data_IF_741385551938
#
_entry.id   IF_741385551938
#
_cell.length_a   1.000
_cell.length_b   1.000
_cell.length_c   1.000
_cell.angle_alpha   90.00
_cell.angle_beta   90.00
_cell.angle_gamma   90.00
#
_symmetry.space_group_name_H-M   'P 1'
#
loop_
_entity.id
_entity.type
_entity.pdbx_description
1 polymer ?
#
# COMPACT_ATOMS: atom_id res chain seq x y z
N UNK A 1 -22.40 -5.55 6.49
CA UNK A 1 -24.13 -4.28 6.42
C UNK A 1 -22.91 -3.42 7.15
N UNK A 2 -23.41 -2.19 6.83
CA UNK A 2 -22.56 -1.42 7.48
C UNK A 2 -24.02 -0.79 8.29
N UNK A 3 -23.59 -0.30 9.46
CA UNK A 3 -24.26 0.03 10.17
C UNK A 3 -24.68 1.52 10.28
N UNK A 4 -25.47 2.11 9.39
CA UNK A 4 -25.58 3.91 9.27
C UNK A 4 -26.91 4.52 10.10
N UNK A 5 -26.17 5.70 11.16
CA UNK A 5 -27.35 5.97 11.65
C UNK A 5 -27.91 7.21 10.69
N UNK A 6 -29.43 7.13 10.92
CA UNK A 6 -29.61 7.79 9.67
C UNK A 6 -30.33 8.62 10.34
N UNK A 7 -30.58 9.09 11.63
CA UNK A 7 -30.73 10.35 12.15
C UNK A 7 -29.65 11.73 12.45
N UNK A 8 -29.94 13.13 11.50
CA UNK A 8 -29.14 13.43 11.50
C UNK A 8 -29.28 14.95 12.15
N UNK A 9 -28.33 15.04 13.09
CA UNK A 9 -28.71 16.29 13.89
C UNK A 9 -28.02 17.39 13.11
N UNK A 10 -28.69 18.52 12.93
CA UNK A 10 -27.80 19.59 11.52
C UNK A 10 -27.81 21.05 12.69
N UNK A 11 -26.83 21.35 12.52
CA UNK A 11 -26.24 22.89 12.76
C UNK A 11 -25.05 22.33 13.71
N UNK A 12 -24.37 23.65 14.41
CA UNK A 12 -23.11 23.71 14.64
C UNK A 12 -23.90 22.87 16.60
N UNK A 13 -23.37 22.14 17.06
CA UNK A 13 -23.08 21.78 18.56
C UNK A 13 -22.00 21.28 18.91
N UNK A 14 -21.30 22.01 20.26
CA UNK A 14 -20.36 21.27 21.03
C UNK A 14 -20.95 19.83 21.54
N UNK A 15 -20.19 18.39 20.86
CA UNK A 15 -20.56 17.01 21.26
C UNK A 15 -19.39 17.40 22.29
N UNK A 16 -19.70 16.38 23.53
CA UNK A 16 -18.65 15.36 24.04
C UNK A 16 -18.53 13.70 23.71
N UNK A 17 -17.41 13.33 23.28
CA UNK A 17 -17.71 12.03 22.94
C UNK A 17 -18.27 11.29 23.32
N UNK A 18 -19.06 11.18 24.39
CA UNK A 18 -19.60 10.46 24.71
C UNK A 18 -21.06 10.58 24.16
N UNK A 19 -21.99 11.73 24.17
CA UNK A 19 -22.71 11.93 23.34
C UNK A 19 -22.77 11.81 21.89
N UNK A 20 -21.47 12.20 21.34
CA UNK A 20 -21.32 11.78 19.77
C UNK A 20 -21.28 9.89 19.33
N UNK A 21 -20.94 9.32 20.34
CA UNK A 21 -21.14 7.99 20.39
C UNK A 21 -22.14 7.24 20.73
N UNK A 22 -23.48 7.69 21.93
CA UNK A 22 -24.30 7.56 22.22
C UNK A 22 -25.53 7.50 20.93
N UNK A 23 -24.88 8.91 20.12
CA UNK A 23 -26.10 9.08 18.93
C UNK A 23 -25.17 7.70 17.92
N UNK A 24 -24.51 7.58 17.49
CA UNK A 24 -24.21 6.79 16.40
C UNK A 24 -24.40 5.39 16.89
N UNK A 25 -24.37 5.24 17.93
CA UNK A 25 -24.40 3.39 18.21
C UNK A 25 -25.96 3.37 18.64
N UNK A 26 -27.22 4.73 18.89
CA UNK A 26 -28.48 4.15 18.73
C UNK A 26 -29.14 3.37 17.66
N UNK A 27 -29.95 2.65 18.14
CA UNK A 27 -30.63 1.30 17.37
C UNK A 27 -30.00 0.80 15.99
N UNK A 28 -28.66 0.32 16.66
CA UNK A 28 -27.96 -0.64 16.03
C UNK A 28 -27.99 -2.16 16.65
N UNK A 29 -28.41 -2.25 14.79
CA UNK A 29 -29.04 -4.04 14.77
C UNK A 29 -27.98 -4.80 14.94
N UNK A 30 -26.30 -4.53 15.05
CA UNK A 30 -25.36 -5.44 15.60
C UNK A 30 -25.23 -5.90 16.75
N UNK A 31 -26.19 -4.76 17.60
CA UNK A 31 -25.69 -5.32 19.38
C UNK A 31 -24.27 -4.83 19.96
N UNK A 32 -23.39 -4.07 19.49
CA UNK A 32 -22.03 -3.50 19.25
C UNK A 32 -22.97 -2.09 20.47
N UNK A 33 -21.65 -2.19 21.70
CA UNK A 33 -21.65 -1.46 22.80
C UNK A 33 -20.22 -0.77 22.94
N UNK A 34 -20.30 0.27 23.44
CA UNK A 34 -18.86 1.06 24.03
C UNK A 34 -18.99 1.43 25.09
N UNK A 35 -17.13 1.67 25.18
CA UNK A 35 -17.10 2.24 26.96
C UNK A 35 -16.39 2.90 26.44
N UNK A 36 -15.97 3.56 27.11
CA UNK A 36 -15.40 5.20 27.40
C UNK A 36 -14.32 4.86 28.72
N UNK A 37 -12.79 4.99 28.52
CA UNK A 37 -12.04 4.88 29.74
C UNK A 37 -11.04 5.95 29.67
N UNK A 38 -10.89 7.04 29.81
CA UNK A 38 -10.30 8.17 29.48
C UNK A 38 -10.77 10.03 29.61
N UNK A 39 -10.12 10.87 30.38
CA UNK A 39 -11.14 12.16 29.71
C UNK A 39 -10.72 12.94 28.48
N UNK A 40 -11.90 13.20 27.71
CA UNK A 40 -12.28 13.84 26.81
C UNK A 40 -12.36 15.11 26.65
N UNK A 41 -11.86 15.81 25.52
CA UNK A 41 -12.27 17.11 25.56
C UNK A 41 -13.49 17.36 24.25
N UNK A 42 -14.74 18.47 25.04
CA UNK A 42 -15.44 18.46 24.13
C UNK A 42 -15.21 18.97 22.54
N UNK A 43 -15.67 18.82 21.49
CA UNK A 43 -15.63 19.85 19.96
C UNK A 43 -16.72 20.05 19.36
N UNK A 44 -16.71 21.32 19.15
CA UNK A 44 -17.96 21.93 17.90
C UNK A 44 -18.03 20.88 16.79
N UNK A 45 -18.75 20.08 16.52
CA UNK A 45 -19.16 19.34 15.20
C UNK A 45 -20.37 19.97 14.66
N UNK A 46 -20.34 20.08 13.41
CA UNK A 46 -21.60 20.58 12.67
C UNK A 46 -21.95 19.69 11.60
N UNK A 47 -23.74 19.14 11.96
CA UNK A 47 -24.47 18.87 11.23
C UNK A 47 -23.49 16.86 11.42
N UNK A 48 -24.27 16.54 12.76
CA UNK A 48 -23.75 15.01 13.30
C UNK A 48 -24.90 14.04 12.61
N UNK A 49 -24.23 13.50 11.69
CA UNK A 49 -25.67 12.32 11.35
C UNK A 49 -25.58 11.40 10.08
N UNK A 50 -25.72 10.84 9.54
CA UNK A 50 -25.63 10.44 8.06
C UNK A 50 -24.51 9.62 8.01
N UNK A 51 -24.26 9.70 8.97
CA UNK A 51 -22.49 8.91 8.46
C UNK A 51 -22.92 7.18 9.27
N UNK A 52 -21.75 6.15 8.78
CA UNK A 52 -21.52 4.81 9.03
C UNK A 52 -21.21 4.75 10.51
N UNK A 53 -21.23 3.93 11.01
CA UNK A 53 -20.77 3.42 12.56
C UNK A 53 -19.44 3.66 12.84
N UNK A 54 -18.89 3.04 11.61
CA UNK A 54 -17.08 3.07 11.48
C UNK A 54 -16.92 4.74 11.45
N UNK A 55 -17.68 5.38 10.75
CA UNK A 55 -16.84 6.92 10.73
C UNK A 55 -16.99 7.81 12.04
N UNK A 56 -18.07 7.10 12.74
CA UNK A 56 -18.31 8.00 14.00
C UNK A 56 -16.95 7.42 14.59
N UNK A 57 -16.92 6.09 14.63
CA UNK A 57 -14.88 5.39 15.46
C UNK A 57 -13.98 6.23 14.95
N UNK A 58 -14.09 6.68 13.43
CA UNK A 58 -13.11 7.37 12.94
C UNK A 58 -12.95 9.13 13.45
N UNK A 59 -14.09 9.47 13.75
CA UNK A 59 -14.53 10.56 14.01
C UNK A 59 -14.07 11.13 15.42
N UNK A 60 -14.28 10.01 16.10
CA UNK A 60 -13.39 9.65 17.59
C UNK A 60 -12.03 10.09 17.74
N UNK A 61 -11.83 8.88 16.80
CA UNK A 61 -9.69 8.99 16.61
C UNK A 61 -9.18 10.17 15.99
N UNK A 62 -10.02 11.10 15.31
CA UNK A 62 -9.51 12.08 14.50
C UNK A 62 -9.60 13.27 14.90
N UNK A 63 -10.95 13.86 15.84
CA UNK A 63 -10.97 14.61 16.67
C UNK A 63 -10.54 14.72 17.83
N UNK A 64 -11.13 13.63 18.60
CA UNK A 64 -10.97 13.32 20.10
C UNK A 64 -9.72 12.56 20.56
N UNK A 65 -8.96 12.11 19.26
CA UNK A 65 -7.67 11.53 19.91
C UNK A 65 -7.60 10.24 20.54
N UNK A 66 -8.82 9.62 20.23
CA UNK A 66 -9.30 8.77 20.82
C UNK A 66 -8.60 7.59 20.20
N UNK A 67 -8.05 6.30 21.83
CA UNK A 67 -7.47 4.95 20.64
C UNK A 67 -8.40 4.00 20.93
N UNK A 68 -8.70 3.34 19.97
CA UNK A 68 -9.76 2.55 19.76
C UNK A 68 -9.37 0.92 19.92
N UNK A 69 -10.14 0.07 20.97
CA UNK A 69 -9.58 -1.02 21.09
C UNK A 69 -10.86 -1.79 21.19
N UNK A 70 -11.20 -3.12 20.40
CA UNK A 70 -12.20 -3.65 19.94
C UNK A 70 -11.86 -4.91 20.68
N UNK A 71 -12.79 -5.35 21.44
CA UNK A 71 -13.12 -6.72 22.28
C UNK A 71 -14.26 -7.25 21.41
N UNK A 72 -14.55 -7.96 20.67
CA UNK A 72 -15.89 -8.36 20.06
C UNK A 72 -16.82 -7.46 19.40
N UNK A 73 -17.54 -7.39 20.36
CA UNK A 73 -18.70 -6.23 20.61
C UNK A 73 -19.16 -5.68 20.94
N UNK A 74 -17.49 -4.80 21.91
CA UNK A 74 -17.54 -4.05 22.70
C UNK A 74 -16.53 -2.95 21.90
N UNK A 75 -16.63 -2.20 21.91
CA UNK A 75 -15.64 -1.18 21.84
C UNK A 75 -15.09 -0.10 22.85
N UNK A 76 -13.67 -0.32 23.32
CA UNK A 76 -13.21 0.06 24.34
C UNK A 76 -12.83 1.62 23.61
N UNK A 77 -12.83 2.91 23.96
CA UNK A 77 -12.44 4.02 23.78
C UNK A 77 -11.34 4.65 24.89
N UNK A 78 -9.93 4.56 24.50
CA UNK A 78 -9.10 5.31 25.69
C UNK A 78 -8.48 6.52 25.37
N UNK A 79 -8.18 7.63 26.37
CA UNK A 79 -7.10 8.53 26.25
C UNK A 79 -6.00 7.94 25.83
N UNK A 80 -4.91 8.45 25.40
CA UNK A 80 -3.30 8.21 25.37
C UNK A 80 -2.85 7.59 26.49
N UNK A 81 -2.96 8.03 28.13
CA UNK A 81 -2.71 7.57 29.40
C UNK A 81 -3.36 6.00 29.97
N UNK A 82 -4.51 6.21 29.76
CA UNK A 82 -4.70 5.03 30.20
C UNK A 82 -4.32 3.68 29.01
N UNK A 83 -4.56 4.10 27.64
CA UNK A 83 -4.52 2.92 27.04
C UNK A 83 -3.00 2.45 26.75
N UNK A 84 -1.94 2.93 26.96
CA UNK A 84 -0.47 2.64 27.66
C UNK A 84 0.36 2.34 28.91
N UNK A 85 -0.79 0.78 29.19
CA UNK A 85 0.28 0.19 30.24
C UNK A 85 1.65 0.18 30.45
N UNK A 86 2.68 0.38 31.04
CA UNK A 86 3.73 0.21 31.28
C UNK A 86 4.28 -1.18 31.97
N UNK A 87 5.23 -1.87 31.31
CA UNK A 87 5.63 -3.13 31.37
C UNK A 87 7.05 -3.27 31.49
N UNK A 88 7.42 -4.54 32.24
CA UNK A 88 8.37 -4.78 32.56
C UNK A 88 9.40 -4.99 31.91
N UNK A 89 9.26 -5.38 30.42
CA UNK A 89 10.02 -6.33 29.56
C UNK A 89 10.67 -4.81 29.01
N UNK A 90 12.20 -4.97 28.96
CA UNK A 90 13.08 -4.69 27.94
C UNK A 90 13.39 -5.11 26.98
N UNK A 91 13.57 -4.47 26.25
CA UNK A 91 14.02 -4.76 24.75
C UNK A 91 15.63 -4.33 24.46
N UNK A 92 16.74 -5.18 24.96
CA UNK A 92 17.70 -4.69 24.45
C UNK A 92 18.63 -5.77 22.87
N UNK A 93 18.93 -4.84 22.01
CA UNK A 93 19.75 -4.92 21.23
C UNK A 93 20.38 -5.85 21.33
N UNK A 94 20.40 -7.05 20.41
CA UNK A 94 21.21 -8.03 20.42
C UNK A 94 20.66 -9.33 21.63
N UNK A 95 20.40 -9.08 22.74
CA UNK A 95 19.56 -10.39 23.37
C UNK A 95 18.42 -10.79 23.34
N UNK A 96 17.25 -10.23 23.63
CA UNK A 96 15.81 -10.15 23.26
C UNK A 96 15.32 -9.97 22.62
N UNK A 97 15.97 -9.64 21.09
CA UNK A 97 15.10 -9.45 19.81
C UNK A 97 16.41 -9.72 19.13
N UNK A 98 16.08 -10.96 17.66
CA UNK A 98 16.92 -11.50 16.33
C UNK A 98 16.97 -10.40 15.53
N UNK A 99 16.40 -9.83 14.47
CA UNK A 99 16.43 -8.89 13.49
C UNK A 99 15.42 -7.85 14.39
N UNK A 100 16.25 -6.60 14.30
CA UNK A 100 16.51 -5.27 14.29
C UNK A 100 16.41 -4.44 13.25
N UNK A 101 15.36 -3.46 12.86
CA UNK A 101 15.43 -3.04 11.50
C UNK A 101 15.20 -1.89 12.13
N UNK A 102 15.91 -0.40 12.17
CA UNK A 102 15.84 0.62 12.53
C UNK A 102 15.48 1.55 11.13
N UNK A 103 14.41 1.76 10.94
CA UNK A 103 14.73 2.94 9.75
C UNK A 103 14.11 4.57 10.64
N UNK A 104 15.12 5.87 10.59
CA UNK A 104 15.24 6.90 10.53
C UNK A 104 14.58 7.85 9.59
N UNK A 105 13.43 8.15 9.91
CA UNK A 105 13.23 9.59 8.87
C UNK A 105 13.11 11.07 9.53
N UNK A 106 14.02 11.42 8.67
CA UNK A 106 14.58 12.80 9.48
C UNK A 106 14.21 14.11 8.36
N UNK A 107 13.18 13.66 7.11
CA UNK A 107 12.54 14.33 6.15
C UNK A 107 11.46 15.74 6.88
N UNK A 108 10.26 14.89 7.77
CA UNK A 108 9.72 16.13 8.61
C UNK A 108 10.44 16.67 9.56
N UNK A 109 11.40 16.38 9.68
CA UNK A 109 12.43 17.15 11.26
C UNK A 109 12.33 18.26 10.91
N UNK A 110 11.62 19.51 11.79
CA UNK A 110 11.99 20.71 11.41
C UNK A 110 12.51 21.35 13.13
N UNK A 111 13.01 22.22 12.96
CA UNK A 111 13.92 22.48 14.15
C UNK A 111 13.27 24.41 14.72
N UNK A 112 12.80 24.85 13.62
CA UNK A 112 12.52 26.42 13.79
C UNK A 112 11.32 26.58 13.19
N UNK A 113 9.88 26.80 13.64
CA UNK A 113 8.46 27.03 13.27
C UNK A 113 8.43 28.90 13.33
N UNK A 114 7.98 29.61 12.53
CA UNK A 114 6.85 30.68 12.31
C UNK A 114 5.45 30.85 12.60
N UNK A 115 5.18 31.32 14.19
CA UNK A 115 3.54 31.28 13.85
C UNK A 115 2.94 32.44 13.87
N UNK A 116 1.70 32.10 13.61
CA UNK A 116 0.78 33.69 12.99
C UNK A 116 -0.18 33.74 13.77
N UNK A 117 -0.84 35.28 14.96
CA UNK A 117 -1.95 34.93 15.56
C UNK A 117 -2.95 35.05 14.52
N UNK A 118 -3.99 36.35 15.41
CA UNK A 118 -4.89 36.95 14.53
C UNK A 118 -4.33 38.24 13.59
N UNK A 119 -4.89 38.13 12.44
CA UNK A 119 -4.58 39.20 11.58
C UNK A 119 -5.17 40.04 11.89
N UNK A 120 -4.72 42.09 11.83
CA UNK A 120 -5.09 43.38 12.16
C UNK A 120 -6.12 43.86 11.28
N UNK A 121 -5.90 43.39 9.84
CA UNK A 121 -6.88 44.06 9.12
C UNK A 121 -6.71 43.09 7.66
N UNK A 122 -7.86 42.88 6.44
CA UNK A 122 -7.94 41.92 6.14
C UNK A 122 -6.77 42.77 4.58
N UNK A 123 -5.80 42.54 4.44
CA UNK A 123 -4.29 43.30 2.97
C UNK A 123 -4.23 41.72 2.96
N UNK A 124 -4.24 41.82 1.66
CA UNK A 124 -3.77 40.83 1.13
C UNK A 124 -1.92 40.42 0.99
N UNK A 125 -1.42 41.00 1.75
CA UNK A 125 -0.16 40.95 2.34
C UNK A 125 -0.09 39.69 3.13
N UNK A 126 1.18 39.06 2.90
CA UNK A 126 1.42 38.11 4.27
C UNK A 126 2.72 38.72 4.41
N UNK A 127 2.78 40.03 4.86
CA UNK A 127 4.26 40.44 5.57
C UNK A 127 3.66 40.63 7.22
N UNK A 128 4.83 40.62 7.73
CA UNK A 128 4.98 39.93 9.55
C UNK A 128 4.35 41.54 10.32
N UNK A 129 4.05 42.38 9.86
CA UNK A 129 3.42 43.09 10.33
C UNK A 129 1.78 43.30 10.32
N UNK A 130 0.53 42.22 9.46
CA UNK A 130 -0.49 42.85 9.44
C UNK A 130 -1.12 41.49 10.32
N UNK A 131 -0.27 41.18 11.28
CA UNK A 131 -0.71 40.33 12.27
C UNK A 131 -0.44 41.11 13.68
N UNK A 132 -1.43 40.51 14.40
CA UNK A 132 -1.28 40.86 16.30
C UNK A 132 -0.26 40.47 16.88
N UNK A 133 -0.15 39.19 16.54
CA UNK A 133 1.29 38.64 17.22
C UNK A 133 1.71 37.56 16.02
N UNK A 134 3.17 37.21 16.20
CA UNK A 134 4.20 36.74 15.42
C UNK A 134 5.02 36.06 16.43
N UNK A 135 5.34 34.69 16.13
CA UNK A 135 5.97 34.38 17.55
C UNK A 135 6.77 33.38 16.69
N UNK A 136 8.31 32.82 16.78
CA UNK A 136 9.47 32.46 16.27
C UNK A 136 9.88 31.42 17.28
N UNK A 137 9.27 30.20 17.39
CA UNK A 137 10.01 29.01 18.41
C UNK A 137 11.17 28.41 17.67
N UNK A 138 12.88 28.47 18.18
CA UNK A 138 13.49 27.79 17.78
C UNK A 138 13.58 25.98 18.99
N UNK A 139 13.61 25.37 18.37
CA UNK A 139 13.96 24.22 19.35
C UNK A 139 15.20 24.29 19.69
N UNK A 140 15.49 23.66 21.17
CA UNK A 140 17.16 23.24 21.47
C UNK A 140 17.82 21.93 20.78
N UNK A 141 16.97 21.44 19.97
CA UNK A 141 17.90 20.58 18.79
C UNK A 141 18.25 20.65 17.39
N UNK A 142 17.93 22.66 17.27
CA UNK A 142 18.79 23.43 16.59
C UNK A 142 20.69 23.14 16.48
N UNK A 143 20.84 22.97 17.69
CA UNK A 143 22.36 22.54 17.77
C UNK A 143 22.83 21.68 17.13
N UNK A 144 22.36 20.46 17.03
CA UNK A 144 22.04 18.89 16.47
C UNK A 144 21.51 18.84 14.90
N UNK A 145 20.47 18.92 14.50
CA UNK A 145 20.46 18.83 13.26
C UNK A 145 20.06 20.64 12.45
N UNK A 146 20.65 21.49 12.92
CA UNK A 146 20.69 22.93 12.51
C UNK A 146 19.29 23.46 11.97
N UNK A 147 19.18 24.73 11.40
CA UNK A 147 18.32 25.07 11.33
C UNK A 147 17.39 24.78 10.00
N UNK A 148 16.12 24.02 10.56
CA UNK A 148 15.27 23.79 9.36
C UNK A 148 13.74 24.22 9.58
N UNK A 149 13.84 25.14 8.86
CA UNK A 149 12.40 25.77 9.20
C UNK A 149 11.07 25.04 8.38
N UNK A 150 9.99 25.14 9.23
CA UNK A 150 9.04 24.93 8.99
C UNK A 150 8.08 25.11 8.17
N UNK A 151 6.75 24.84 7.68
CA UNK A 151 6.12 25.75 6.78
C UNK A 151 5.37 27.07 8.12
N UNK A 152 5.25 28.14 8.01
CA UNK A 152 4.64 28.82 9.02
C UNK A 152 2.99 28.40 9.28
N UNK A 153 2.39 28.32 10.38
CA UNK A 153 1.50 27.86 11.10
C UNK A 153 0.52 29.17 11.36
N UNK A 154 -0.97 29.32 11.28
CA UNK A 154 -1.30 30.63 11.64
C UNK A 154 -2.76 30.08 12.22
N UNK A 155 -3.45 30.38 13.80
CA UNK A 155 -4.28 30.27 14.25
C UNK A 155 -4.81 31.70 14.65
N UNK A 156 -6.08 31.92 14.68
CA UNK A 156 -6.61 33.27 14.58
C UNK A 156 -7.30 33.34 15.70
N UNK A 157 -7.49 32.56 17.25
CA UNK A 157 -7.54 32.47 18.23
C UNK A 157 -6.77 32.89 19.04
N UNK A 158 -5.32 33.23 18.77
CA UNK A 158 -4.42 33.49 19.91
C UNK A 158 -4.05 34.89 19.89
N UNK A 159 -4.25 35.78 20.39
CA UNK A 159 -4.04 37.66 20.41
C UNK A 159 -3.26 37.79 21.19
N UNK A 160 -1.88 36.89 22.24
CA UNK A 160 -0.83 36.70 23.08
C UNK A 160 0.03 36.17 22.47
N UNK A 161 1.20 35.94 22.70
CA UNK A 161 2.75 35.92 22.53
C UNK A 161 3.04 34.44 22.98
N UNK A 162 2.87 34.08 24.48
CA UNK A 162 3.09 33.31 25.03
C UNK A 162 2.29 32.35 25.10
N UNK A 163 1.04 32.17 25.03
CA UNK A 163 0.36 30.70 24.46
C UNK A 163 0.17 30.66 23.16
N UNK A 164 0.22 31.43 21.70
CA UNK A 164 0.74 31.24 20.64
C UNK A 164 2.15 30.32 20.38
N UNK A 165 3.19 30.78 20.99
CA UNK A 165 4.63 30.32 21.55
C UNK A 165 4.17 28.78 22.11
N UNK A 166 3.34 28.70 22.74
CA UNK A 166 3.07 27.32 23.78
C UNK A 166 2.62 26.37 22.53
N UNK A 167 1.60 26.95 21.90
CA UNK A 167 0.78 26.00 20.59
C UNK A 167 1.77 25.57 19.30
N UNK A 168 3.02 26.68 18.83
CA UNK A 168 3.61 26.34 18.27
C UNK A 168 4.52 25.39 18.24
N UNK A 169 4.97 25.31 19.90
CA UNK A 169 5.79 24.12 20.07
C UNK A 169 5.23 22.94 19.96
N UNK A 170 3.85 22.66 20.07
CA UNK A 170 3.04 20.68 19.58
C UNK A 170 2.91 21.27 17.87
N UNK A 171 3.40 21.82 17.38
CA UNK A 171 2.98 21.89 16.05
C UNK A 171 4.77 21.26 15.27
N UNK A 172 5.50 21.52 16.06
CA UNK A 172 7.00 20.99 15.59
C UNK A 172 6.97 19.70 15.69
N UNK A 173 7.85 19.31 14.59
CA UNK A 173 8.94 17.60 14.97
C UNK A 173 10.58 17.84 14.96
N UNK A 174 11.12 18.29 16.03
CA UNK A 174 12.11 18.83 16.48
C UNK A 174 13.44 16.65 16.55
N UNK A 175 12.54 16.33 16.90
CA UNK A 175 13.01 14.34 16.89
C UNK A 175 12.66 13.57 16.03
N UNK A 176 13.48 13.18 15.26
CA UNK A 176 13.54 11.83 13.85
C UNK A 176 12.46 10.76 14.81
N UNK A 177 11.89 10.85 12.99
CA UNK A 177 10.65 9.86 13.61
C UNK A 177 11.42 8.37 13.46
N UNK A 178 11.88 7.55 14.47
CA UNK A 178 12.43 6.02 14.60
C UNK A 178 10.96 4.94 14.16
N UNK A 179 11.03 4.50 13.07
CA UNK A 179 10.40 3.10 13.01
C UNK A 179 11.32 1.70 13.51
N UNK A 180 10.66 1.02 14.30
CA UNK A 180 11.77 -0.12 14.40
C UNK A 180 10.39 -1.19 14.86
N UNK A 181 10.86 -1.90 13.91
CA UNK A 181 10.33 -3.38 13.76
C UNK A 181 11.48 -4.48 13.96
N UNK A 182 11.34 -4.97 14.63
CA UNK A 182 11.74 -6.08 15.66
C UNK A 182 11.02 -7.40 15.48
N UNK A 183 11.70 -8.72 16.24
CA UNK A 183 10.99 -9.96 16.19
C UNK A 183 11.75 -10.05 17.66
N UNK A 184 10.78 -10.64 18.20
CA UNK A 184 10.56 -10.71 19.26
C UNK A 184 10.64 -12.41 19.90
N UNK A 185 11.62 -12.85 20.62
CA UNK A 185 11.86 -14.23 20.95
C UNK A 185 11.53 -14.91 22.18
N UNK A 186 11.34 -13.43 23.08
CA UNK A 186 11.16 -14.40 24.44
C UNK A 186 9.95 -14.52 24.78
N UNK A 187 9.25 -15.10 26.33
CA UNK A 187 8.58 -15.95 26.67
C UNK A 187 7.40 -15.12 27.33
N UNK A 188 7.66 -14.16 27.42
CA UNK A 188 6.56 -12.99 28.47
C UNK A 188 5.39 -12.53 27.46
N UNK A 189 4.36 -12.65 27.71
CA UNK A 189 3.33 -11.99 26.67
C UNK A 189 3.11 -10.82 26.67
N UNK A 190 3.68 -10.21 25.73
CA UNK A 190 2.57 -8.76 24.86
C UNK A 190 1.88 -8.93 25.07
N UNK A 191 1.26 -7.44 25.27
CA UNK A 191 0.02 -6.96 24.37
C UNK A 191 -0.41 -5.66 23.85
N UNK A 192 -1.01 -5.49 22.83
CA UNK A 192 -0.59 -4.41 22.15
C UNK A 192 -0.83 -2.87 23.19
N UNK A 193 -1.31 -2.58 24.09
CA UNK A 193 -1.31 -1.63 24.88
C UNK A 193 -0.03 -1.76 25.94
N UNK A 194 0.73 -2.37 25.77
CA UNK A 194 2.13 -2.18 26.74
C UNK A 194 3.29 -0.72 26.21
N UNK A 195 3.41 -0.16 26.63
CA UNK A 195 4.99 0.36 26.65
C UNK A 195 6.29 -0.46 27.46
N UNK A 196 6.89 -0.48 26.54
CA UNK A 196 8.54 -1.39 26.56
C UNK A 196 9.83 -0.82 26.40
N UNK A 197 10.36 -1.03 26.84
CA UNK A 197 11.96 -0.23 27.61
C UNK A 197 12.86 -0.69 26.22
N UNK A 198 12.84 -0.05 26.03
CA UNK A 198 14.13 -0.26 24.40
C UNK A 198 15.08 0.45 24.44
N UNK A 199 16.46 -0.11 24.68
CA UNK A 199 18.02 0.07 24.56
C UNK A 199 18.99 -0.91 23.33
N UNK A 200 19.39 0.31 22.72
CA UNK A 200 20.02 0.43 21.74
C UNK A 200 21.28 0.85 22.30
N UNK A 201 22.69 0.25 22.32
CA UNK A 201 23.79 0.26 22.71
C UNK A 201 24.68 1.24 21.62
N UNK A 202 24.45 0.95 20.70
CA UNK A 202 25.18 0.71 19.07
C UNK A 202 25.06 2.26 18.61
N UNK A 203 23.58 2.66 18.87
CA UNK A 203 23.10 4.18 18.50
C UNK A 203 22.91 4.55 19.65
N UNK A 204 22.95 4.49 21.00
CA UNK A 204 22.58 5.23 22.17
C UNK A 204 21.67 5.44 22.29
N UNK A 205 20.28 5.08 22.16
CA UNK A 205 18.70 4.65 22.32
C UNK A 205 18.73 4.56 23.35
N UNK A 206 18.32 5.46 24.29
CA UNK A 206 17.46 4.14 25.79
C UNK A 206 16.15 4.98 25.94
N UNK A 207 15.11 4.34 25.26
CA UNK A 207 13.52 4.97 25.96
C UNK A 207 12.44 4.06 25.54
N UNK A 208 11.18 4.58 26.16
CA UNK A 208 10.16 4.13 26.27
C UNK A 208 9.38 3.92 24.81
N UNK A 209 9.03 2.81 24.15
CA UNK A 209 8.35 2.68 23.23
C UNK A 209 6.99 1.82 23.08
N UNK A 210 6.50 2.52 22.54
CA UNK A 210 4.82 1.88 22.57
C UNK A 210 4.97 1.49 21.30
N UNK A 211 4.10 -0.36 21.66
CA UNK A 211 3.44 -1.11 20.72
C UNK A 211 2.90 -0.22 19.58
N UNK A 212 3.04 -0.11 18.03
CA UNK A 212 1.70 0.28 17.65
C UNK A 212 0.98 -1.02 16.49
N UNK A 213 2.45 -1.53 16.58
CA UNK A 213 1.64 -2.82 15.41
C UNK A 213 2.17 -4.43 16.26
N UNK A 214 1.78 -5.33 15.85
CA UNK A 214 2.26 -6.47 16.49
C UNK A 214 0.98 -7.49 15.55
N UNK A 215 2.18 -7.90 14.99
CA UNK A 215 1.86 -9.56 14.17
C UNK A 215 2.19 -10.41 14.65
N UNK A 216 0.50 -11.21 15.11
CA UNK A 216 1.01 -12.65 15.83
C UNK A 216 0.34 -13.64 14.43
N UNK A 217 1.28 -14.25 14.77
CA UNK A 217 1.25 -15.51 13.59
C UNK A 217 0.21 -16.66 14.45
N UNK A 218 -0.45 -17.67 13.65
CA UNK A 218 -1.75 -18.59 14.22
C UNK A 218 -0.35 -19.52 14.75
N UNK A 219 -0.82 -20.35 16.03
CA UNK A 219 -0.48 -21.10 16.53
C UNK A 219 0.28 -22.00 15.69
N UNK A 220 -0.17 -22.58 15.13
CA UNK A 220 0.13 -23.89 14.03
C UNK A 220 1.55 -23.49 13.36
N UNK A 221 1.70 -21.81 12.84
CA UNK A 221 2.52 -21.50 12.29
C UNK A 221 4.27 -21.89 12.83
N UNK A 222 4.64 -21.91 14.27
CA UNK A 222 5.53 -21.82 14.72
C UNK A 222 6.58 -20.67 14.68
N UNK A 223 5.82 -19.42 14.37
CA UNK A 223 6.74 -18.29 14.32
C UNK A 223 6.36 -16.88 15.32
N UNK A 224 7.53 -16.21 15.83
CA UNK A 224 7.88 -15.75 16.86
C UNK A 224 6.70 -14.15 16.10
N UNK A 225 6.40 -13.76 17.45
CA UNK A 225 5.71 -12.12 17.04
C UNK A 225 6.72 -11.41 16.57
N UNK A 226 5.89 -10.46 15.43
CA UNK A 226 6.70 -9.28 14.85
C UNK A 226 6.23 -7.85 15.70
N UNK A 227 6.70 -7.08 15.95
CA UNK A 227 6.36 -6.00 16.76
C UNK A 227 6.56 -5.06 16.10
N UNK A 228 5.98 -3.94 15.66
CA UNK A 228 6.37 -2.58 14.91
C UNK A 228 6.11 -1.51 15.98
N UNK A 229 7.00 -0.59 15.70
CA UNK A 229 7.08 0.09 17.15
C UNK A 229 7.31 1.55 16.00
N UNK A 230 6.32 3.04 15.84
CA UNK A 230 6.58 3.81 15.00
C UNK A 230 6.24 5.22 16.09
N UNK A 231 6.87 6.50 15.71
CA UNK A 231 6.55 7.40 16.90
C UNK A 231 5.13 8.02 17.31
N UNK A 232 4.39 7.86 16.49
CA UNK A 232 3.11 8.42 16.21
C UNK A 232 2.09 7.81 16.03
N UNK A 233 0.67 8.07 16.71
CA UNK A 233 -0.58 7.60 16.82
C UNK A 233 -1.62 7.62 15.60
N UNK A 234 -0.92 9.13 15.06
CA UNK A 234 -1.66 9.79 13.74
C UNK A 234 -1.92 8.78 12.34
N UNK A 235 -0.55 8.11 12.49
CA UNK A 235 -0.01 7.41 11.43
C UNK A 235 -0.91 5.82 11.52
N UNK A 236 -1.19 5.16 12.98
CA UNK A 236 -2.15 4.45 13.28
C UNK A 236 -3.71 4.16 12.37
N UNK A 237 -4.14 5.14 12.34
CA UNK A 237 -5.19 5.45 11.35
C UNK A 237 -4.93 5.03 9.69
N UNK A 238 -4.07 5.47 9.46
CA UNK A 238 -3.64 5.57 7.94
C UNK A 238 -2.85 4.39 7.85
N UNK A 239 -2.06 3.63 8.54
CA UNK A 239 -1.90 2.38 8.86
C UNK A 239 -3.08 1.03 8.86
N UNK A 240 -3.67 1.34 9.35
CA UNK A 240 -5.14 0.59 9.37
C UNK A 240 -6.11 0.56 8.22
N UNK A 241 -6.13 1.63 7.86
CA UNK A 241 -6.49 2.00 5.92
C UNK A 241 -6.09 1.16 5.48
N UNK A 242 -4.83 1.21 5.53
CA UNK A 242 -3.85 0.53 4.48
C UNK A 242 -4.12 -0.67 4.71
N UNK A 243 -3.61 -0.89 5.71
CA UNK A 243 -4.24 -2.49 6.50
C UNK A 243 -5.60 -3.52 5.77
N UNK A 244 -6.63 -2.32 5.72
CA UNK A 244 -7.72 -2.76 4.89
C UNK A 244 -7.84 -2.74 4.03
N UNK A 245 -7.02 -1.74 3.37
CA UNK A 245 -7.36 -1.61 2.14
C UNK A 245 -6.71 -2.81 1.43
N UNK A 246 -5.26 -3.75 1.76
CA UNK A 246 -4.78 -4.93 1.45
C UNK A 246 -5.37 -5.96 1.97
N UNK A 247 -6.17 -6.09 3.04
CA UNK A 247 -7.34 -7.29 2.98
C UNK A 247 -8.24 -7.53 1.98
N UNK A 248 -8.84 -5.87 1.87
CA UNK A 248 -9.79 -5.82 0.71
C UNK A 248 -9.46 -6.66 -0.88
N UNK A 249 -8.63 -6.33 -0.43
CA UNK A 249 -7.60 -6.08 -1.91
C UNK A 249 -7.02 -7.87 -2.01
N UNK A 250 -6.51 -8.41 -0.85
CA UNK A 250 -6.28 -9.47 -0.90
C UNK A 250 -7.55 -10.57 -0.95
N UNK A 251 -9.08 -10.38 -0.51
CA UNK A 251 -10.76 -10.96 -0.64
C UNK A 251 -10.80 -10.82 -2.37
N UNK A 252 -10.73 -9.72 -2.79
CA UNK A 252 -10.72 -9.83 -4.07
C UNK A 252 -10.08 -11.02 -4.93
N UNK A 253 -8.77 -10.86 -4.62
CA UNK A 253 -8.24 -12.07 -5.54
C UNK A 253 -8.06 -13.06 -4.91
N UNK A 254 -8.70 -13.41 -3.96
CA UNK A 254 -9.27 -14.77 -3.57
C UNK A 254 -10.81 -15.20 -3.99
N UNK A 255 -11.30 -14.43 -4.04
CA UNK A 255 -12.72 -14.40 -5.01
C UNK A 255 -12.29 -14.79 -6.30
N UNK A 256 -11.60 -14.13 -7.03
CA UNK A 256 -11.54 -13.96 -8.51
C UNK A 256 -10.89 -15.56 -8.96
N UNK A 257 -10.06 -16.26 -7.72
CA UNK A 257 -9.50 -17.05 -7.60
C UNK A 257 -11.04 -18.98 -7.53
N UNK A 258 -11.55 -17.75 -6.49
CA UNK A 258 -12.80 -19.25 -6.52
C UNK A 258 -13.22 -19.15 -7.69
N UNK A 259 -13.61 -18.10 -8.28
CA UNK A 259 -14.97 -17.98 -9.80
C UNK A 259 -13.56 -19.02 -10.61
N UNK A 260 -12.28 -18.91 -10.77
CA UNK A 260 -11.72 -19.74 -11.94
C UNK A 260 -11.82 -20.87 -11.49
N UNK A 261 -11.79 -21.03 -10.10
CA UNK A 261 -11.46 -22.74 -10.16
C UNK A 261 -12.98 -23.36 -10.39
N UNK A 262 -14.10 -22.60 -10.14
CA UNK A 262 -15.61 -23.22 -10.37
C UNK A 262 -15.46 -23.39 -11.49
N UNK A 263 -15.32 -22.47 -12.89
CA UNK A 263 -15.50 -22.51 -14.33
C UNK A 263 -14.40 -23.38 -14.92
N UNK A 264 -13.56 -24.07 -13.93
CA UNK A 264 -12.58 -24.76 -14.65
C UNK A 264 -13.26 -26.41 -14.31
N UNK A 265 -13.86 -26.37 -12.81
CA UNK A 265 -14.52 -27.73 -12.35
C UNK A 265 -15.56 -28.41 -13.38
N UNK A 266 -16.56 -26.81 -13.83
CA UNK A 266 -17.29 -27.03 -14.33
C UNK A 266 -17.23 -27.51 -16.23
N UNK A 267 -16.57 -27.00 -16.96
CA UNK A 267 -15.52 -26.78 -17.84
C UNK A 267 -15.00 -28.99 -17.88
N UNK A 268 -14.55 -29.25 -16.86
CA UNK A 268 -13.83 -30.39 -16.75
C UNK A 268 -15.00 -31.71 -16.59
N UNK A 269 -15.98 -31.24 -15.93
CA UNK A 269 -17.45 -31.55 -15.75
C UNK A 269 -18.00 -32.28 -16.87
N UNK A 270 -18.02 -31.18 -18.07
CA UNK A 270 -18.85 -31.04 -19.36
C UNK A 270 -17.49 -31.91 -19.99
N UNK A 271 -16.30 -31.78 -20.29
CA UNK A 271 -15.78 -32.60 -21.21
C UNK A 271 -15.64 -34.08 -20.72
N UNK A 272 -15.74 -34.14 -19.68
CA UNK A 272 -15.74 -36.39 -19.10
C UNK A 272 -17.47 -36.69 -19.76
N UNK A 273 -18.20 -35.55 -19.54
CA UNK A 273 -19.66 -36.30 -19.99
C UNK A 273 -19.47 -35.82 -21.69
N UNK A 274 -18.92 -35.26 -22.40
CA UNK A 274 -18.62 -34.98 -23.85
C UNK A 274 -17.94 -36.47 -24.47
N UNK A 275 -17.13 -36.87 -23.70
CA UNK A 275 -16.31 -38.06 -24.21
C UNK A 275 -16.80 -38.76 -24.67
N UNK A 276 -17.81 -39.59 -23.99
CA UNK A 276 -18.93 -40.61 -24.08
C UNK A 276 -19.90 -41.06 -25.04
N UNK A 277 -19.62 -40.03 -26.32
CA UNK A 277 -20.79 -40.58 -27.58
C UNK A 277 -19.94 -40.61 -29.13
N UNK A 278 -19.76 -41.54 -29.57
CA UNK A 278 -19.42 -41.88 -31.17
C UNK A 278 -20.73 -42.99 -31.75
N UNK A 279 -21.13 -42.47 -32.29
CA UNK A 279 -22.01 -43.46 -32.89
C UNK A 279 -22.15 -42.68 -34.46
N UNK A 280 -21.55 -43.80 -35.51
CA UNK A 280 -21.32 -43.19 -36.87
C UNK A 280 -22.23 -43.46 -37.64
N UNK A 281 -22.45 -42.68 -38.50
CA UNK A 281 -23.36 -42.45 -40.10
C UNK A 281 -23.39 -41.53 -41.22
N UNK A 282 -22.85 -42.35 -42.33
CA UNK A 282 -22.11 -41.96 -43.45
C UNK A 282 -23.19 -40.90 -44.34
N UNK A 283 -22.66 -40.10 -45.45
CA UNK A 283 -22.30 -39.18 -46.30
C UNK A 283 -23.41 -39.08 -47.45
N UNK A 284 -24.08 -37.74 -47.44
CA UNK A 284 -24.58 -37.34 -49.32
C UNK A 284 -24.61 -36.13 -49.31
N UNK A 285 -24.59 -35.46 -50.36
CA UNK A 285 -23.79 -33.69 -50.99
C UNK A 285 -25.09 -32.53 -50.58
N UNK A 286 -24.48 -31.47 -50.13
CA UNK A 286 -25.33 -30.20 -50.54
C UNK A 286 -24.37 -28.85 -50.68
N UNK A 287 -24.85 -28.39 -51.71
CA UNK A 287 -24.29 -27.09 -52.07
C UNK A 287 -24.42 -25.84 -52.08
N UNK A 288 -23.83 -24.81 -52.29
CA UNK A 288 -22.91 -23.67 -51.16
C UNK A 288 -23.62 -22.27 -51.88
N UNK A 289 -24.60 -21.31 -50.12
CA UNK A 289 -25.36 -20.43 -50.35
C UNK A 289 -24.11 -19.66 -49.57
N UNK A 290 -23.99 -18.39 -49.73
CA UNK A 290 -23.80 -17.73 -49.28
C UNK A 290 -24.34 -16.12 -48.36
N UNK A 291 -24.04 -16.19 -47.58
CA UNK A 291 -24.38 -14.37 -46.89
C UNK A 291 -23.84 -14.41 -45.58
N UNK A 292 -22.84 -12.90 -45.43
CA UNK A 292 -22.17 -12.40 -44.52
C UNK A 292 -22.67 -12.55 -42.88
N UNK A 293 -21.53 -13.08 -41.91
CA UNK A 293 -21.21 -13.02 -40.51
C UNK A 293 -21.72 -13.98 -39.29
N UNK A 294 -20.73 -15.21 -39.82
CA UNK A 294 -20.97 -16.13 -38.77
C UNK A 294 -22.06 -17.30 -38.46
N UNK A 295 -22.47 -17.53 -38.98
CA UNK A 295 -22.82 -19.08 -39.92
C UNK A 295 -23.39 -19.14 -40.99
N UNK A 296 -22.67 -20.32 -42.07
CA UNK A 296 -23.07 -20.86 -43.34
C UNK A 296 -24.08 -21.45 -42.56
N UNK A 297 -25.22 -21.52 -43.10
CA UNK A 297 -26.50 -22.51 -43.17
C UNK A 297 -27.13 -22.95 -44.05
N UNK A 298 -26.44 -24.52 -44.39
CA UNK A 298 -26.78 -25.05 -45.66
C UNK A 298 -28.76 -25.25 -45.27
N UNK A 299 -29.18 -25.84 -45.92
CA UNK A 299 -30.75 -26.14 -46.47
C UNK A 299 -30.63 -27.39 -46.84
N UNK A 300 -31.14 -28.36 -46.69
CA UNK A 300 -31.70 -29.61 -47.43
C UNK A 300 -33.21 -29.26 -48.22
N UNK A 301 -33.44 -30.29 -49.25
CA UNK A 301 -34.82 -29.99 -49.79
C UNK A 301 -36.17 -30.10 -48.97
N UNK A 302 -35.74 -30.21 -47.54
CA UNK A 302 -36.92 -30.55 -46.46
C UNK A 302 -37.10 -29.25 -45.85
N UNK A 303 -36.25 -28.56 -46.22
CA UNK A 303 -36.24 -27.08 -44.78
C UNK A 303 -35.42 -26.73 -44.09
N UNK A 304 -34.46 -27.99 -42.97
CA UNK A 304 -34.09 -28.12 -42.28
C UNK A 304 -32.79 -27.40 -42.26
N UNK A 305 -32.00 -26.95 -41.12
CA UNK A 305 -31.18 -25.70 -41.42
C UNK A 305 -29.70 -27.17 -40.72
N UNK A 306 -28.31 -26.86 -41.47
CA UNK A 306 -27.41 -27.59 -41.08
C UNK A 306 -26.62 -26.73 -40.58
N UNK A 307 -25.29 -26.67 -39.69
CA UNK A 307 -24.47 -25.93 -39.56
C UNK A 307 -23.09 -27.27 -40.06
N UNK A 308 -22.58 -26.40 -40.82
CA UNK A 308 -21.28 -27.62 -41.48
C UNK A 308 -20.04 -27.14 -40.58
N UNK A 309 -19.62 -27.97 -39.93
CA UNK A 309 -18.12 -28.82 -38.65
C UNK A 309 -17.16 -28.40 -39.90
N UNK A 310 -16.61 -27.07 -40.00
CA UNK A 310 -15.47 -26.93 -40.70
C UNK A 310 -14.42 -27.35 -39.44
N UNK A 311 -13.55 -27.96 -39.97
CA UNK A 311 -12.47 -28.69 -39.13
C UNK A 311 -11.29 -27.69 -39.41
N UNK A 312 -10.60 -27.26 -38.14
CA UNK A 312 -9.63 -26.12 -38.82
C UNK A 312 -8.79 -25.64 -39.18
N UNK A 313 -8.42 -27.49 -39.45
CA UNK A 313 -7.46 -27.59 -40.69
C UNK A 313 -7.78 -27.39 -42.25
N UNK A 314 -8.96 -27.00 -42.79
CA UNK A 314 -9.30 -26.70 -43.27
C UNK A 314 -9.51 -25.41 -44.13
N UNK A 315 -8.90 -24.18 -43.32
CA UNK A 315 -8.86 -23.00 -43.13
C UNK A 315 -7.53 -22.28 -43.58
N UNK A 316 -7.68 -21.97 -44.72
CA UNK A 316 -6.21 -21.35 -45.38
C UNK A 316 -5.72 -20.30 -44.40
N UNK A 317 -4.33 -20.33 -44.89
CA UNK A 317 -3.60 -19.14 -43.86
C UNK A 317 -3.98 -17.77 -44.54
N UNK A 318 -4.14 -16.93 -43.08
CA UNK A 318 -4.38 -15.29 -44.24
C UNK A 318 -3.28 -15.04 -44.92
N UNK A 319 -3.39 -14.52 -46.38
CA UNK A 319 -2.58 -13.31 -46.68
C UNK A 319 -2.70 -12.04 -46.98
N UNK A 320 -2.23 -11.12 -47.07
CA UNK A 320 -2.04 -9.55 -47.40
C UNK A 320 -3.31 -9.23 -48.16
N UNK A 321 -3.88 -10.32 -48.92
CA UNK A 321 -5.22 -9.86 -50.30
C UNK A 321 -5.85 -10.62 -49.86
N UNK A 322 -6.29 -11.61 -48.82
CA UNK A 322 -7.41 -12.87 -48.90
C UNK A 322 -7.06 -13.28 -47.19
N UNK A 323 -8.43 -12.88 -46.71
CA UNK A 323 -8.62 -13.48 -45.35
C UNK A 323 -8.70 -14.35 -45.14
N UNK A 324 -8.17 -15.49 -43.89
CA UNK A 324 -8.07 -16.69 -43.75
C UNK A 324 -8.31 -16.88 -42.67
N UNK A 325 -7.03 -18.02 -41.44
CA UNK A 325 -7.56 -17.61 -39.87
C UNK A 325 -7.48 -16.80 -39.88
N UNK A 326 -7.09 -15.26 -39.70
CA UNK A 326 -6.83 -14.34 -39.21
C UNK A 326 -8.24 -12.83 -40.50
N UNK A 327 -7.96 -11.93 -39.97
CA UNK A 327 -8.72 -11.01 -41.10
C UNK A 327 -7.27 -10.52 -41.95
N UNK A 328 -7.41 -9.88 -43.15
CA UNK A 328 -6.54 -9.84 -44.32
C UNK A 328 -5.62 -8.46 -43.49
N UNK A 329 -6.48 -7.17 -42.93
CA UNK A 329 -6.32 -6.36 -42.72
C UNK A 329 -5.49 -6.19 -41.54
N UNK A 330 -5.33 -7.50 -40.52
CA UNK A 330 -4.50 -7.69 -39.17
C UNK A 330 -3.32 -8.32 -39.80
N UNK A 331 -3.47 -9.07 -40.73
CA UNK A 331 -2.31 -9.90 -41.26
C UNK A 331 -1.43 -8.96 -41.89
N UNK A 332 -1.51 -7.30 -42.59
CA UNK A 332 -1.23 -6.52 -43.10
C UNK A 332 -0.67 -5.75 -41.58
N UNK A 333 -1.12 -5.52 -40.99
CA UNK A 333 -0.69 -4.53 -39.86
C UNK A 333 0.27 -5.84 -39.05
N UNK A 334 0.17 -7.21 -38.82
CA UNK A 334 1.15 -7.69 -38.16
C UNK A 334 2.58 -7.41 -39.02
N UNK A 335 2.25 -7.75 -40.46
CA UNK A 335 3.79 -8.36 -41.27
C UNK A 335 4.40 -6.61 -41.38
N UNK A 336 3.18 -5.40 -41.40
CA UNK A 336 4.43 -4.17 -41.29
C UNK A 336 4.34 -4.07 -39.53
N UNK A 337 4.69 -4.20 -38.37
CA UNK A 337 5.12 -4.22 -37.55
C UNK A 337 6.68 -4.21 -37.34
N UNK A 338 7.39 -5.23 -38.67
CA UNK A 338 8.87 -5.39 -38.60
C UNK A 338 9.41 -3.85 -39.64
N UNK A 339 8.50 -3.41 -40.66
CA UNK A 339 9.06 -2.69 -40.59
C UNK A 339 9.21 -0.84 -39.79
N UNK A 340 8.42 -0.97 -38.54
CA UNK A 340 8.02 0.31 -38.11
C UNK A 340 8.73 -0.17 -36.70
N UNK A 341 9.08 -1.16 -36.13
CA UNK A 341 9.79 -1.85 -35.22
C UNK A 341 11.17 -0.69 -35.11
N UNK A 342 11.77 0.09 -33.61
CA UNK A 342 12.68 0.72 -33.47
C UNK A 342 13.71 -0.82 -32.84
N UNK A 343 14.65 -1.32 -33.97
CA UNK A 343 15.18 -2.79 -33.68
C UNK A 343 16.28 -1.60 -32.68
N UNK A 344 16.44 -2.23 -31.38
CA UNK A 344 17.34 -2.12 -30.61
C UNK A 344 19.17 -1.83 -31.47
N UNK A 345 19.22 -0.58 -31.74
CA UNK A 345 20.21 -0.79 -32.60
C UNK A 345 21.80 -0.31 -32.42
N UNK A 346 21.62 -1.66 -32.24
CA UNK A 346 23.22 -1.62 -31.80
C UNK A 346 24.00 -1.61 -33.07
N UNK A 347 24.47 -1.16 -33.34
CA UNK A 347 25.39 -0.85 -34.54
C UNK A 347 26.50 -1.99 -34.92
N UNK A 348 26.72 -2.56 -36.31
CA UNK A 348 27.87 -3.28 -36.31
C UNK A 348 28.96 -2.96 -35.81
N UNK A 349 28.95 -1.69 -35.90
CA UNK A 349 30.29 -1.13 -35.43
C UNK A 349 30.58 -0.80 -33.60
N UNK A 350 29.21 -0.70 -33.13
CA UNK A 350 29.03 -1.01 -31.62
C UNK A 350 29.89 -2.25 -31.41
N UNK A 351 28.93 -3.10 -31.79
CA UNK A 351 29.16 -4.76 -31.95
C UNK A 351 30.77 -5.41 -31.92
N UNK A 352 31.47 -4.71 -32.78
CA UNK A 352 32.52 -4.38 -33.63
C UNK A 352 33.97 -3.73 -31.91
N UNK A 353 33.27 -2.88 -31.79
CA UNK A 353 34.58 -2.44 -30.78
C UNK A 353 33.90 -3.02 -29.28
N UNK A 354 32.49 -3.11 -29.13
CA UNK A 354 32.89 -4.58 -27.85
C UNK A 354 33.38 -5.58 -28.19
N UNK A 355 33.49 -6.45 -29.02
CA UNK A 355 34.64 -7.36 -29.56
C UNK A 355 35.92 -7.27 -28.69
N UNK A 356 36.31 -5.87 -29.66
CA UNK A 356 37.37 -5.73 -30.04
C UNK A 356 37.67 -4.97 -28.30
N UNK A 357 37.41 -4.46 -27.68
CA UNK A 357 37.53 -4.42 -26.21
C UNK A 357 37.56 -5.53 -25.00
N UNK A 358 37.37 -7.24 -25.95
CA UNK A 358 37.22 -8.05 -24.83
C UNK A 358 38.57 -8.58 -25.50
N UNK A 359 39.37 -8.60 -26.54
CA UNK A 359 40.44 -8.47 -27.07
C UNK A 359 41.82 -7.74 -26.43
N UNK A 360 41.86 -7.07 -25.21
CA UNK A 360 42.21 -5.75 -24.57
C UNK A 360 43.36 -6.70 -24.00
N UNK A 361 44.70 -6.89 -24.66
CA UNK A 361 45.95 -7.58 -24.33
C UNK A 361 46.89 -5.99 -24.05
N UNK A 362 47.51 -6.80 -23.17
CA UNK A 362 48.53 -6.22 -22.52
C UNK A 362 49.63 -5.69 -23.17
N UNK A 363 51.07 -4.40 -23.54
CA UNK A 363 51.84 -4.32 -24.35
C UNK A 363 52.68 -4.33 -23.14
N UNK A 364 53.69 -4.93 -23.15
CA UNK A 364 54.91 -4.55 -22.15
C UNK A 364 56.13 -3.67 -22.62
N UNK A 365 56.78 -3.31 -22.09
CA UNK A 365 57.51 -2.14 -22.64
C UNK A 365 58.35 -2.53 -23.85
N UNK A 366 58.80 -3.47 -24.09
CA UNK A 366 59.52 -4.25 -25.37
C UNK A 366 58.76 -4.68 -26.39
N UNK A 367 57.29 -4.66 -26.37
CA UNK A 367 56.92 -4.56 -27.38
C UNK A 367 55.53 -5.83 -27.47
N UNK A 368 56.01 -6.70 -26.39
CA UNK A 368 55.08 -7.67 -26.73
C UNK A 368 53.99 -7.64 -26.07
N UNK A 369 53.17 -8.42 -26.77
CA UNK A 369 51.44 -8.74 -26.12
C UNK A 369 51.24 -9.73 -25.58
N UNK A 370 50.16 -9.62 -24.13
CA UNK A 370 49.86 -10.61 -23.68
C UNK A 370 48.47 -10.80 -23.64
N UNK A 371 48.13 -11.67 -23.56
CA UNK A 371 46.32 -12.27 -23.64
C UNK A 371 46.19 -13.09 -21.88
N UNK A 372 45.24 -12.50 -20.93
CA UNK A 372 44.88 -13.28 -20.35
C UNK A 372 43.76 -14.67 -20.46
N UNK A 373 44.04 -15.85 -20.21
CA UNK A 373 42.93 -16.76 -20.16
C UNK A 373 43.09 -17.42 -18.38
N UNK A 374 42.14 -18.24 -18.23
CA UNK A 374 41.79 -19.15 -17.07
C UNK A 374 41.65 -20.70 -17.51
N UNK A 375 42.74 -21.02 -17.12
CA UNK A 375 42.79 -22.61 -17.13
C UNK A 375 41.65 -23.32 -16.46
N UNK A 376 41.61 -24.64 -16.73
CA UNK A 376 40.76 -25.71 -16.83
C UNK A 376 40.62 -25.98 -14.93
N UNK A 377 41.35 -25.10 -14.00
CA UNK A 377 41.50 -25.54 -12.66
C UNK A 377 40.88 -24.22 -12.16
N UNK A 378 40.56 -22.81 -12.92
CA UNK A 378 39.94 -21.31 -12.71
C UNK A 378 41.21 -20.50 -12.23
N UNK A 379 42.70 -20.87 -12.84
CA UNK A 379 43.75 -20.16 -12.39
C UNK A 379 43.52 -19.07 -13.66
N UNK A 380 44.20 -18.16 -12.87
CA UNK A 380 44.56 -16.53 -14.10
C UNK A 380 45.75 -17.54 -14.97
N UNK A 381 46.22 -17.51 -16.00
CA UNK A 381 47.31 -17.47 -16.74
C UNK A 381 47.73 -16.87 -18.04
N UNK A 382 48.83 -15.75 -18.18
CA UNK A 382 48.87 -14.58 -19.01
C UNK A 382 49.80 -15.65 -20.18
N UNK A 383 49.01 -15.52 -21.22
CA UNK A 383 49.85 -16.10 -22.49
C UNK A 383 50.46 -14.44 -23.26
N UNK A 384 51.69 -15.10 -23.99
CA UNK A 384 52.08 -14.08 -24.81
C UNK A 384 51.31 -14.34 -26.19
N UNK A 385 50.75 -13.64 -26.80
CA UNK A 385 50.47 -13.30 -28.02
C UNK A 385 51.53 -13.51 -29.48
#
# INVERSE_FOLDING_TARGET
MDIVQRHVTEGEKQYSLYEMLQHGFRENRGGFTFQLRGEFSSETIENLGGITLMDYLQMAVERYGAYLFADNKVWYLYDEAAFFEESDVVLRYRYNTDTVKVQEHTENLRTVVKAYGKKKEETEGRSDDDYYVTAVYKSREVERWGEREAKPVSDERFTNREPLLNWAKTQIIDTPEVSLDLVYTDREPISERKKVWFIHEIMGYNLWLKIERMTVYHPYAQKPPELGFMGRPKDLLQIQQKLQRSVQESEKKLSDTKYNLNNIKDTTDTLYKERIVAEVLEEDTASRIQTSAYQVQLKNNQGDFYFPIVRLEDIEVATPSQNGLMAKEDKTKLDAIESGAQRNNVTEAEKASWNAKQDAFLVSPDGSKWGQSIDNQGVTVWTKL
#
